data_IF_580850778733
#
_entry.id   IF_580850778733
#
_cell.length_a   1.000
_cell.length_b   1.000
_cell.length_c   1.000
_cell.angle_alpha   90.00
_cell.angle_beta   90.00
_cell.angle_gamma   90.00
#
_symmetry.space_group_name_H-M   'P 1'
#
loop_
_entity.id
_entity.type
_entity.pdbx_description
1 polymer ?
#
# COMPACT_ATOMS: atom_id res chain seq x y z
N UNK A 1 28.25 -1.53 0.51
CA UNK A 1 27.44 -2.64 -0.03
C UNK A 1 26.18 -3.25 1.09
N UNK A 2 25.26 -2.97 0.89
CA UNK A 2 23.72 -3.75 1.84
C UNK A 2 23.21 -4.32 1.01
N UNK A 3 22.31 -5.59 1.80
CA UNK A 3 21.94 -6.97 1.53
C UNK A 3 21.19 -7.24 2.55
N UNK A 4 19.87 -7.52 1.77
CA UNK A 4 18.78 -8.06 2.13
C UNK A 4 18.46 -9.03 1.77
N UNK A 5 18.57 -10.40 2.33
CA UNK A 5 17.59 -12.02 1.65
C UNK A 5 16.28 -12.20 2.31
N UNK A 6 14.93 -12.18 1.84
CA UNK A 6 13.59 -12.75 2.27
C UNK A 6 13.84 -13.88 1.68
N UNK A 7 13.77 -14.85 2.53
CA UNK A 7 13.39 -16.84 2.26
C UNK A 7 12.34 -16.97 1.99
N UNK A 8 11.39 -15.94 1.26
CA UNK A 8 9.97 -15.91 0.78
C UNK A 8 10.45 -17.59 -0.56
N UNK A 9 8.99 -18.25 -0.80
CA UNK A 9 9.09 -18.85 -1.77
C UNK A 9 7.97 -17.75 -2.50
N UNK A 10 6.94 -18.10 -3.45
CA UNK A 10 6.11 -17.99 -4.52
C UNK A 10 4.91 -18.50 -3.38
N UNK A 11 4.63 -19.14 -3.02
CA UNK A 11 3.28 -19.39 -1.64
C UNK A 11 3.72 -19.18 -0.68
N UNK A 12 4.37 -18.09 -0.38
CA UNK A 12 4.44 -17.16 1.05
C UNK A 12 3.69 -16.60 1.31
N UNK A 13 2.78 -16.81 2.81
CA UNK A 13 2.21 -16.59 3.10
C UNK A 13 2.33 -15.05 4.10
N UNK A 14 1.15 -14.26 4.54
CA UNK A 14 1.53 -13.18 5.39
C UNK A 14 2.33 -12.31 5.32
N UNK A 15 2.67 -11.53 3.80
CA UNK A 15 3.59 -11.07 3.59
C UNK A 15 3.78 -9.22 3.91
N UNK A 16 1.78 -9.19 4.20
CA UNK A 16 1.66 -7.79 4.55
C UNK A 16 1.91 -7.30 6.33
N UNK A 17 1.87 -9.01 7.01
CA UNK A 17 2.29 -8.55 8.83
C UNK A 17 4.15 -9.06 8.65
N UNK A 18 4.30 -10.19 8.05
CA UNK A 18 5.93 -10.65 8.22
C UNK A 18 6.76 -10.04 7.46
N UNK A 19 6.40 -10.18 5.93
CA UNK A 19 7.10 -9.63 4.73
C UNK A 19 7.54 -8.26 4.25
N UNK A 20 6.45 -7.59 3.94
CA UNK A 20 6.49 -5.95 3.43
C UNK A 20 7.53 -5.51 4.58
N UNK A 21 7.20 -5.38 5.83
CA UNK A 21 7.72 -4.67 6.98
C UNK A 21 9.57 -4.56 7.13
N UNK A 22 10.17 -5.74 7.11
CA UNK A 22 11.38 -5.90 6.83
C UNK A 22 12.00 -5.52 5.24
N UNK A 23 11.27 -5.36 4.29
CA UNK A 23 11.51 -4.74 2.95
C UNK A 23 11.67 -3.90 2.90
N UNK A 24 10.52 -3.06 2.94
CA UNK A 24 10.24 -2.02 3.50
C UNK A 24 11.02 -0.76 4.06
N UNK A 25 11.35 -1.23 5.52
CA UNK A 25 12.57 -0.53 6.48
C UNK A 25 14.08 -0.90 5.73
N UNK A 26 14.34 -1.65 4.87
CA UNK A 26 15.52 -2.18 4.32
C UNK A 26 15.93 -0.90 3.21
N UNK A 27 14.32 -0.64 1.98
CA UNK A 27 13.94 0.76 1.42
C UNK A 27 14.51 1.37 1.71
N UNK A 28 13.55 1.98 2.48
CA UNK A 28 13.36 3.11 3.25
C UNK A 28 14.74 3.95 3.42
N UNK A 29 15.47 2.75 4.63
CA UNK A 29 17.38 3.14 4.63
C UNK A 29 18.44 3.15 3.78
N UNK A 30 17.92 2.55 2.22
CA UNK A 30 18.45 3.02 1.25
C UNK A 30 18.27 4.13 0.47
N UNK A 31 17.18 4.67 0.67
CA UNK A 31 16.26 6.00 -0.15
C UNK A 31 16.77 7.09 1.11
N UNK A 32 16.96 7.00 2.20
CA UNK A 32 17.82 8.12 3.27
C UNK A 32 19.33 8.22 2.82
N UNK A 33 20.30 7.03 2.51
CA UNK A 33 21.25 7.25 1.68
C UNK A 33 21.28 7.93 0.91
N UNK A 34 20.57 8.08 0.05
CA UNK A 34 20.53 8.74 -1.50
C UNK A 34 20.62 7.22 -2.72
N UNK A 35 20.73 5.94 -2.03
CA UNK A 35 21.41 4.68 -2.75
C UNK A 35 19.92 4.30 -3.26
N UNK A 36 20.65 3.70 -4.78
CA UNK A 36 19.61 3.29 -5.70
C UNK A 36 19.59 1.62 -5.07
N UNK A 37 17.81 1.02 -5.35
CA UNK A 37 17.68 -0.24 -4.95
C UNK A 37 17.26 -1.55 -5.69
N UNK A 38 17.89 -2.45 -6.37
CA UNK A 38 17.96 -3.51 -7.15
C UNK A 38 16.97 -4.45 -6.20
N UNK A 39 15.95 -4.53 -6.68
CA UNK A 39 14.76 -6.01 -6.66
C UNK A 39 15.04 -6.47 -7.49
N UNK A 40 15.07 -8.03 -6.73
CA UNK A 40 14.85 -9.02 -7.16
C UNK A 40 14.85 -10.32 -7.22
N UNK A 41 14.13 -11.49 -7.76
CA UNK A 41 14.34 -12.47 -7.23
C UNK A 41 14.61 -13.61 -8.42
N UNK A 42 13.86 -15.17 -8.90
CA UNK A 42 15.28 -15.94 -9.57
C UNK A 42 14.81 -15.19 -11.05
N UNK A 43 13.28 -15.13 -11.33
CA UNK A 43 12.86 -15.27 -12.63
C UNK A 43 12.48 -13.33 -13.08
N UNK A 44 12.48 -12.31 -11.71
CA UNK A 44 11.77 -11.32 -11.70
C UNK A 44 10.23 -11.26 -12.37
N UNK A 45 9.32 -12.44 -12.49
CA UNK A 45 7.96 -12.52 -12.77
C UNK A 45 7.48 -12.01 -11.64
N UNK A 46 7.75 -13.04 -10.29
CA UNK A 46 6.14 -13.35 -8.90
C UNK A 46 6.84 -12.11 -7.79
N UNK A 47 7.48 -12.89 -7.00
CA UNK A 47 8.08 -12.44 -5.96
C UNK A 47 8.79 -11.15 -5.88
N UNK A 48 9.67 -10.90 -6.66
CA UNK A 48 9.99 -9.53 -6.55
C UNK A 48 8.76 -8.43 -7.28
N UNK A 49 8.18 -9.02 -8.46
CA UNK A 49 7.16 -7.97 -9.09
C UNK A 49 6.56 -7.68 -7.97
N UNK A 50 5.65 -8.47 -6.47
CA UNK A 50 4.75 -8.11 -5.71
C UNK A 50 5.80 -6.98 -5.13
N UNK A 51 6.82 -7.34 -4.38
CA UNK A 51 7.35 -6.42 -3.08
C UNK A 51 7.30 -5.13 -4.07
N UNK A 52 7.43 -4.75 -5.49
CA UNK A 52 7.29 -4.02 -6.20
C UNK A 52 6.34 -3.21 -6.24
N UNK A 53 5.22 -3.69 -6.59
CA UNK A 53 3.97 -3.08 -6.47
C UNK A 53 3.43 -2.62 -4.95
N UNK A 54 3.96 -3.78 -3.93
CA UNK A 54 3.15 -2.70 -2.97
C UNK A 54 4.13 -1.37 -2.25
N UNK A 55 5.37 -1.30 -2.59
CA UNK A 55 6.18 0.14 -2.85
C UNK A 55 5.81 0.74 -3.42
N UNK A 56 4.89 0.69 -4.35
CA UNK A 56 4.36 1.62 -5.56
C UNK A 56 3.35 1.78 -4.72
N UNK A 57 2.57 0.80 -4.20
CA UNK A 57 1.36 1.32 -3.55
C UNK A 57 1.37 1.98 -2.45
N UNK A 58 2.14 1.81 -1.91
CA UNK A 58 2.96 2.85 -0.30
C UNK A 58 3.37 4.03 -0.74
N UNK A 59 4.11 4.17 -2.31
CA UNK A 59 4.76 5.39 -2.40
C UNK A 59 3.58 6.49 -3.04
N UNK A 60 2.43 5.70 -3.30
CA UNK A 60 1.17 6.67 -3.50
C UNK A 60 0.38 7.06 -2.92
N UNK A 61 -0.42 6.58 -2.03
CA UNK A 61 -1.05 6.41 -0.41
C UNK A 61 0.11 7.38 0.20
N UNK A 62 1.36 7.57 0.48
CA UNK A 62 2.05 8.18 1.25
C UNK A 62 2.35 9.54 0.18
N UNK A 63 2.44 9.87 -0.58
CA UNK A 63 2.50 10.88 -1.72
C UNK A 63 4.05 10.86 -1.46
N UNK A 64 4.76 10.07 -1.86
CA UNK A 64 6.42 10.02 -1.43
C UNK A 64 6.85 10.68 -2.29
N UNK A 65 8.17 11.44 -2.05
CA UNK A 65 8.77 12.47 -2.95
C UNK A 65 9.82 11.90 -3.98
N UNK A 66 10.06 10.41 -3.61
CA UNK A 66 10.97 10.09 -4.21
C UNK A 66 10.18 9.26 -5.71
N UNK A 67 9.08 9.38 -5.90
CA UNK A 67 8.33 9.16 -7.09
C UNK A 67 7.95 10.10 -7.53
N UNK A 68 7.69 9.52 -9.00
CA UNK A 68 7.14 10.56 -10.26
C UNK A 68 5.51 11.09 -9.56
N UNK A 69 5.28 12.42 -10.04
CA UNK A 69 3.86 12.69 -9.37
C UNK A 69 2.77 11.65 -9.96
N UNK A 70 3.09 11.41 -11.21
CA UNK A 70 1.74 10.23 -11.38
C UNK A 70 1.92 9.37 -11.06
N UNK A 71 2.67 8.75 -9.88
CA UNK A 71 2.38 7.81 -8.92
C UNK A 71 1.48 8.28 -8.11
N UNK A 72 1.36 9.35 -7.52
CA UNK A 72 0.27 9.86 -6.26
C UNK A 72 -0.68 9.65 -6.60
N UNK A 73 -1.23 10.16 -8.22
CA UNK A 73 -2.47 9.69 -9.20
C UNK A 73 -2.87 8.36 -9.18
N UNK A 74 -2.03 7.14 -8.39
CA UNK A 74 -2.84 5.98 -8.73
C UNK A 74 -3.29 5.59 -7.68
N UNK A 75 -4.48 4.98 -7.84
CA UNK A 75 -5.77 4.42 -6.81
C UNK A 75 -5.53 2.62 -6.89
N UNK A 76 -5.19 2.22 -5.40
CA UNK A 76 -5.26 1.17 -5.40
C UNK A 76 -4.23 0.23 -5.80
N UNK A 77 -4.34 -1.07 -5.37
CA UNK A 77 -3.42 -1.99 -6.12
C UNK A 77 -3.47 -2.46 -7.19
N UNK A 78 -4.72 -1.87 -8.07
CA UNK A 78 -5.08 -2.47 -9.69
C UNK A 78 -3.89 -1.23 -10.21
N UNK A 79 -4.11 -0.10 -10.04
CA UNK A 79 -3.32 1.12 -10.27
C UNK A 79 -2.05 0.89 -10.13
N UNK A 80 -1.33 0.90 -8.85
CA UNK A 80 -0.11 0.34 -8.69
C UNK A 80 0.33 -0.93 -9.43
N UNK A 81 0.05 -2.44 -9.62
CA UNK A 81 -0.27 -3.09 -10.80
C UNK A 81 0.25 -2.94 -12.37
N UNK A 82 -0.68 -2.51 -12.73
CA UNK A 82 -0.87 -1.69 -14.30
C UNK A 82 0.53 -1.08 -14.59
N UNK A 83 0.85 0.37 -13.38
CA UNK A 83 2.15 1.47 -13.34
C UNK A 83 3.25 0.26 -13.67
N UNK A 84 3.54 -0.58 -12.58
CA UNK A 84 4.35 -2.15 -12.80
C UNK A 84 4.77 -2.60 -13.96
N UNK A 85 3.81 -2.98 -14.67
CA UNK A 85 3.25 -4.02 -15.85
C UNK A 85 3.75 -2.76 -16.85
N UNK A 86 3.27 -2.14 -16.99
CA UNK A 86 4.08 -1.22 -18.45
C UNK A 86 5.72 -1.16 -18.51
N UNK A 87 6.06 -0.35 -16.92
CA UNK A 87 7.68 -0.77 -17.05
C UNK A 87 8.39 -1.85 -17.03
N UNK A 88 7.47 -3.26 -16.74
CA UNK A 88 7.79 -4.72 -16.99
C UNK A 88 6.95 -5.51 -17.49
N UNK A 89 7.34 -5.73 -18.59
CA UNK A 89 5.49 -6.42 -19.66
C UNK A 89 5.46 -7.73 -18.97
N UNK A 90 6.83 -8.34 -18.24
CA UNK A 90 6.82 -9.97 -17.67
C UNK A 90 6.54 -10.29 -16.88
N UNK A 91 6.03 -9.45 -15.51
CA UNK A 91 5.69 -9.18 -14.59
C UNK A 91 4.01 -9.88 -14.07
N UNK A 92 3.55 -11.28 -13.13
CA UNK A 92 2.55 -11.70 -12.78
C UNK A 92 3.21 -12.84 -11.85
N UNK A 93 2.56 -12.10 -10.52
CA UNK A 93 2.35 -12.55 -9.38
C UNK A 93 1.28 -13.25 -9.57
N UNK A 94 1.64 -14.38 -8.66
CA UNK A 94 0.64 -15.36 -8.65
C UNK A 94 -0.57 -15.26 -7.79
N UNK A 95 -1.61 -15.98 -8.20
CA UNK A 95 -3.35 -15.17 -7.09
C UNK A 95 -3.15 -15.06 -6.12
N UNK A 96 -1.95 -16.17 -5.08
CA UNK A 96 -2.14 -16.10 -3.42
C UNK A 96 -1.36 -14.49 -3.21
N UNK A 97 0.02 -14.29 -4.25
CA UNK A 97 0.40 -13.18 -4.13
C UNK A 97 -0.54 -11.90 -4.38
N UNK A 98 -1.18 -11.84 -5.63
CA UNK A 98 -2.27 -10.80 -5.64
C UNK A 98 -3.26 -10.84 -4.72
N UNK A 99 -3.67 -11.74 -3.73
CA UNK A 99 -4.85 -11.60 -2.59
C UNK A 99 -3.84 -10.72 -1.40
N UNK A 100 -2.69 -11.30 -1.53
CA UNK A 100 -2.05 -10.60 -0.15
C UNK A 100 -1.62 -8.82 -0.80
N UNK A 101 -1.50 -8.58 -1.79
CA UNK A 101 -1.69 -7.13 -2.70
C UNK A 101 -3.02 -6.28 -2.00
N UNK A 102 -4.31 -7.29 -2.61
CA UNK A 102 -5.24 -6.52 -2.42
C UNK A 102 -5.67 -6.53 -0.76
N UNK A 103 -4.99 -7.64 0.28
CA UNK A 103 -5.27 -7.32 1.99
C UNK A 103 -4.54 -5.93 1.84
N UNK A 104 -3.19 -6.25 1.52
CA UNK A 104 -2.20 -4.99 1.94
C UNK A 104 -3.46 -3.41 1.63
N UNK A 105 -3.73 -3.24 0.26
CA UNK A 105 -4.48 -2.58 -0.18
C UNK A 105 -6.17 -1.56 0.98
N UNK A 106 -6.77 -3.13 1.50
CA UNK A 106 -7.50 -2.74 2.91
C UNK A 106 -6.96 -1.94 3.78
N UNK A 107 -5.71 -2.76 4.09
CA UNK A 107 -4.97 -1.68 5.21
C UNK A 107 -4.85 -0.20 5.26
N UNK A 108 -4.94 -0.01 3.95
CA UNK A 108 -4.80 1.76 3.85
C UNK A 108 -6.28 2.62 4.05
N UNK A 109 -7.30 1.55 4.03
CA UNK A 109 -8.33 2.11 4.29
C UNK A 109 -9.39 1.92 5.52
N UNK A 110 -8.89 0.98 6.46
CA UNK A 110 -9.28 1.02 7.52
C UNK A 110 -8.61 2.23 8.57
N UNK A 111 -7.54 3.13 8.51
CA UNK A 111 -7.07 4.10 8.30
C UNK A 111 -7.81 5.61 7.89
N UNK A 112 -8.74 5.48 7.32
CA UNK A 112 -9.06 6.61 6.58
C UNK A 112 -11.07 6.86 7.94
N UNK A 113 -11.23 5.85 8.38
CA UNK A 113 -12.41 5.72 8.81
C UNK A 113 -12.57 5.94 10.88
N UNK A 114 -12.52 7.21 11.17
CA UNK A 114 -12.31 7.81 12.16
C UNK A 114 -13.91 8.26 11.92
N UNK A 115 -15.00 8.47 13.13
CA UNK A 115 -16.01 8.67 13.11
C UNK A 115 -16.16 10.51 13.32
N UNK A 116 -16.60 11.27 12.04
CA UNK A 116 -16.74 12.36 12.29
C UNK A 116 -18.35 12.28 13.48
N UNK A 117 -18.24 12.90 14.04
CA UNK A 117 -19.32 13.19 15.53
C UNK A 117 -20.98 13.65 14.57
N UNK A 118 -21.97 12.72 14.89
CA UNK A 118 -22.84 12.78 14.09
C UNK A 118 -23.70 13.95 14.80
N UNK A 119 -24.03 15.30 14.05
CA UNK A 119 -24.92 16.16 14.03
C UNK A 119 -25.81 16.03 13.31
N UNK A 120 -26.99 16.55 13.75
CA UNK A 120 -28.38 16.68 13.40
C UNK A 120 -29.49 15.68 12.86
N UNK A 121 -30.38 15.64 13.67
CA UNK A 121 -31.74 15.69 13.37
C UNK A 121 -32.95 16.40 14.41
N UNK A 122 -32.82 17.69 14.72
CA UNK A 122 -34.06 18.08 15.04
C UNK A 122 -35.63 17.87 14.97
N UNK A 123 -36.00 17.25 15.24
CA UNK A 123 -37.98 17.31 15.15
C UNK A 123 -37.91 17.51 16.69
N UNK A 124 -38.67 18.42 16.85
CA UNK A 124 -40.14 19.13 17.44
C UNK A 124 -40.80 18.52 18.16
N UNK A 125 -40.95 19.16 19.03
CA UNK A 125 -42.64 19.12 19.87
C UNK A 125 -42.53 19.90 20.85
N UNK A 126 -43.49 20.91 20.56
CA UNK A 126 -43.80 22.20 21.73
C UNK A 126 -44.40 22.05 23.20
N UNK A 127 -44.10 23.03 23.88
CA UNK A 127 -44.77 23.21 25.19
C UNK A 127 -44.49 24.80 25.39
N UNK A 128 -45.53 25.48 25.00
CA UNK A 128 -45.69 26.82 25.45
C UNK A 128 -45.70 26.54 27.02
N UNK A 129 -44.77 27.70 27.81
CA UNK A 129 -44.45 28.01 29.31
C UNK A 129 -44.74 29.35 29.59
N UNK A 130 -45.34 29.85 29.72
CA UNK A 130 -45.38 31.45 30.20
C UNK A 130 -44.25 31.50 31.18
N UNK A 131 -43.40 32.49 31.51
CA UNK A 131 -43.14 33.65 32.48
C UNK A 131 -43.36 33.62 33.69
N UNK A 132 -43.31 33.34 35.13
CA UNK A 132 -42.96 34.00 36.19
C UNK A 132 -42.00 33.24 37.25
#
# INVERSE_FOLDING_TARGET
MHYLKLHWSHGQSDLVHEGFPAAFAFVDKALERGDGVLIHCQCGVSRSATLVVALVMRAAAQRSPNVPPEVWALKGMQGAYSFVKEKSKWIGPNMSLIYQLLDYERSFKAGESSPATSELSAKRNGAVAVRR
#
